data_IF_207506670901
#
_entry.id   IF_207506670901
#
_cell.length_a   1.000
_cell.length_b   1.000
_cell.length_c   1.000
_cell.angle_alpha   90.00
_cell.angle_beta   90.00
_cell.angle_gamma   90.00
#
_symmetry.space_group_name_H-M   'P 1'
#
loop_
_entity.id
_entity.type
_entity.pdbx_description
1 polymer ?
#
# COMPACT_ATOMS: atom_id res chain seq x y z
N UNK A 1 56.46 -20.91 18.31
CA UNK A 1 55.50 -19.99 18.55
C UNK A 1 55.03 -18.79 18.48
N UNK A 2 54.07 -19.04 17.17
CA UNK A 2 53.75 -18.21 16.66
C UNK A 2 52.75 -18.60 15.22
N UNK A 3 51.86 -19.25 15.01
CA UNK A 3 51.48 -19.68 13.99
C UNK A 3 49.61 -19.89 14.47
N UNK A 4 49.23 -19.76 15.61
CA UNK A 4 48.17 -20.15 16.16
C UNK A 4 47.11 -18.83 16.88
N UNK A 5 47.46 -17.91 15.95
CA UNK A 5 46.14 -16.83 16.12
C UNK A 5 45.56 -16.50 14.88
N UNK A 6 44.48 -16.18 14.66
CA UNK A 6 43.99 -15.32 13.30
C UNK A 6 43.16 -16.76 12.29
N UNK A 7 42.45 -17.75 12.76
CA UNK A 7 41.17 -18.15 12.05
C UNK A 7 40.20 -18.45 12.82
N UNK A 8 39.68 -17.48 13.56
CA UNK A 8 38.45 -16.60 13.51
C UNK A 8 37.74 -16.63 12.32
N UNK A 9 36.51 -17.50 12.25
CA UNK A 9 35.75 -18.65 11.26
C UNK A 9 34.92 -17.37 10.50
N UNK A 10 34.70 -16.97 9.25
CA UNK A 10 33.72 -15.97 8.77
C UNK A 10 32.45 -15.82 9.85
N UNK A 11 31.80 -17.00 10.32
CA UNK A 11 30.46 -16.79 11.16
C UNK A 11 30.76 -15.99 12.23
N UNK A 12 32.16 -16.49 13.28
CA UNK A 12 32.54 -16.07 14.16
C UNK A 12 32.67 -14.33 13.98
N UNK A 13 32.98 -13.99 13.00
CA UNK A 13 33.05 -12.87 12.64
C UNK A 13 32.05 -11.65 12.23
N UNK A 14 30.94 -12.47 11.43
CA UNK A 14 29.87 -12.09 11.11
C UNK A 14 29.16 -11.67 12.11
N UNK A 15 28.73 -13.04 13.09
CA UNK A 15 27.96 -13.20 14.45
C UNK A 15 28.74 -11.84 15.47
N UNK A 16 29.98 -11.76 15.76
CA UNK A 16 30.53 -10.92 16.38
C UNK A 16 29.87 -9.01 15.94
N UNK A 17 30.04 -8.91 14.52
CA UNK A 17 29.23 -7.68 13.73
C UNK A 17 28.02 -7.96 13.98
N UNK A 18 27.52 -8.76 14.21
CA UNK A 18 25.89 -8.53 14.22
C UNK A 18 25.26 -8.51 15.95
N UNK A 19 26.20 -8.72 16.73
CA UNK A 19 26.21 -8.46 18.42
C UNK A 19 26.64 -7.24 18.72
N UNK A 20 27.88 -6.59 17.66
CA UNK A 20 27.68 -4.94 18.23
C UNK A 20 26.73 -4.18 17.36
N UNK A 21 26.54 -4.20 16.17
CA UNK A 21 25.90 -3.60 15.23
C UNK A 21 24.04 -3.59 15.28
N UNK A 22 23.68 -4.83 15.66
CA UNK A 22 22.45 -5.36 15.37
C UNK A 22 22.47 -6.18 14.21
N UNK A 23 21.39 -6.66 13.88
CA UNK A 23 21.05 -7.21 12.27
C UNK A 23 21.28 -6.58 11.15
N UNK A 24 21.30 -5.41 11.16
CA UNK A 24 21.61 -4.36 10.37
C UNK A 24 23.39 -3.85 10.13
N UNK A 25 23.68 -4.89 9.29
CA UNK A 25 25.56 -5.38 9.23
C UNK A 25 25.23 -3.86 7.63
N UNK A 26 26.20 -2.90 7.31
CA UNK A 26 27.07 -2.37 6.41
C UNK A 26 27.34 -3.29 5.54
N UNK A 27 26.94 -2.47 3.86
CA UNK A 27 27.73 -3.43 2.93
C UNK A 27 29.19 -3.15 2.85
N UNK A 28 29.76 -2.25 3.50
CA UNK A 28 30.83 -1.80 3.63
C UNK A 28 31.63 -2.48 4.82
N UNK A 29 31.06 -2.80 5.82
CA UNK A 29 31.44 -3.49 7.24
C UNK A 29 31.90 -4.85 6.46
N UNK A 30 30.48 -5.71 5.43
CA UNK A 30 30.70 -7.08 4.94
C UNK A 30 31.91 -6.89 4.01
N UNK A 31 32.27 -5.80 3.36
CA UNK A 31 33.20 -5.55 2.59
C UNK A 31 34.85 -5.84 2.97
N UNK A 32 35.04 -5.15 4.10
CA UNK A 32 36.06 -5.17 5.03
C UNK A 32 36.44 -6.58 6.03
N UNK A 33 35.29 -7.29 6.05
CA UNK A 33 35.98 -8.99 6.77
C UNK A 33 35.91 -9.53 5.42
N UNK A 34 35.30 -9.63 4.23
CA UNK A 34 35.16 -10.58 3.35
C UNK A 34 36.99 -10.32 2.64
N UNK A 35 37.57 -9.11 2.68
CA UNK A 35 38.45 -8.56 2.02
C UNK A 35 39.84 -8.69 2.76
N UNK A 36 39.70 -8.85 4.13
CA UNK A 36 40.73 -9.14 5.20
C UNK A 36 40.95 -10.96 5.58
N UNK A 37 40.27 -11.87 5.05
CA UNK A 37 40.17 -13.40 4.09
C UNK A 37 40.56 -13.48 3.20
N UNK A 38 40.65 -12.70 2.01
CA UNK A 38 41.32 -13.04 0.98
C UNK A 38 42.68 -12.74 0.90
N UNK A 39 42.75 -11.36 1.85
CA UNK A 39 44.40 -10.98 2.01
C UNK A 39 45.13 -12.24 3.15
N UNK A 40 44.71 -13.40 3.41
CA UNK A 40 45.04 -14.32 4.09
C UNK A 40 45.15 -15.97 3.51
N UNK A 41 44.40 -16.00 1.93
CA UNK A 41 44.37 -16.88 1.29
C UNK A 41 44.70 -17.12 -0.25
N UNK A 42 44.97 -16.19 -0.75
CA UNK A 42 45.33 -15.82 -1.96
C UNK A 42 46.54 -15.25 -2.23
N UNK A 43 46.98 -15.72 -3.21
CA UNK A 43 48.69 -14.81 -3.52
C UNK A 43 48.37 -13.68 -4.18
N UNK A 44 49.42 -12.61 -3.44
CA UNK A 44 49.14 -11.29 -3.86
C UNK A 44 48.49 -10.73 -4.77
N UNK A 45 48.87 -11.15 -5.93
CA UNK A 45 48.15 -10.76 -7.38
C UNK A 45 47.05 -11.42 -7.56
N UNK A 46 46.48 -11.81 -6.93
CA UNK A 46 44.90 -12.46 -7.29
C UNK A 46 44.13 -11.41 -6.02
N UNK A 47 44.74 -11.27 -4.66
CA UNK A 47 44.51 -10.03 -4.23
C UNK A 47 43.84 -9.04 -4.33
N UNK A 48 44.76 -8.27 -5.25
CA UNK A 48 43.98 -7.03 -6.00
C UNK A 48 43.05 -7.03 -7.10
N UNK A 49 42.56 -7.87 -7.40
CA UNK A 49 41.86 -8.24 -8.63
C UNK A 49 40.31 -8.79 -7.93
N UNK A 50 40.46 -9.54 -6.76
CA UNK A 50 39.21 -10.01 -6.17
C UNK A 50 38.19 -9.09 -4.96
N UNK A 51 39.60 -7.72 -4.66
CA UNK A 51 39.24 -6.88 -3.94
C UNK A 51 38.57 -5.89 -4.97
N UNK A 52 38.89 -5.94 -5.87
CA UNK A 52 38.66 -4.76 -6.64
C UNK A 52 37.07 -5.37 -7.46
N UNK A 53 36.94 -6.64 -7.85
CA UNK A 53 35.55 -7.32 -7.95
C UNK A 53 34.72 -6.94 -7.11
N UNK A 54 35.21 -7.39 -5.34
CA UNK A 54 34.16 -7.06 -4.70
C UNK A 54 33.74 -5.86 -4.08
N UNK A 55 34.94 -4.83 -4.62
CA UNK A 55 34.41 -3.63 -4.36
C UNK A 55 33.21 -3.36 -5.48
N UNK A 56 33.42 -3.79 -6.84
CA UNK A 56 32.26 -3.14 -7.88
C UNK A 56 31.43 -3.92 -7.24
N UNK A 57 30.67 -4.96 -6.92
CA UNK A 57 29.38 -5.83 -6.22
C UNK A 57 29.01 -4.87 -5.14
N UNK A 58 29.86 -4.55 -4.11
CA UNK A 58 29.22 -3.60 -2.92
C UNK A 58 29.13 -2.41 -3.66
N UNK A 59 29.34 -1.82 -4.73
CA UNK A 59 28.94 -0.53 -5.21
C UNK A 59 27.43 -0.66 -5.66
N UNK A 60 27.57 -2.24 -6.23
CA UNK A 60 26.20 -2.41 -7.17
C UNK A 60 25.22 -2.86 -6.32
N UNK A 61 25.48 -3.19 -5.31
CA UNK A 61 24.63 -3.69 -4.28
C UNK A 61 23.76 -2.51 -3.60
N UNK A 62 25.16 -1.89 -3.31
CA UNK A 62 24.64 -0.29 -2.67
C UNK A 62 23.77 0.43 -3.25
N UNK A 63 23.99 0.52 -4.41
CA UNK A 63 23.02 1.23 -5.73
C UNK A 63 21.72 0.91 -5.34
N UNK A 64 21.73 -0.74 -5.65
CA UNK A 64 20.04 -1.23 -5.55
C UNK A 64 19.20 -1.34 -4.17
N UNK A 65 19.89 -0.99 -3.15
CA UNK A 65 19.60 -0.99 -1.98
C UNK A 65 19.12 0.63 -1.74
N UNK A 66 19.37 1.07 -2.23
CA UNK A 66 19.36 2.97 -2.02
C UNK A 66 18.05 3.09 -3.22
N UNK A 67 17.96 2.69 -4.32
CA UNK A 67 16.86 1.96 -5.62
C UNK A 67 15.57 1.28 -4.24
N UNK A 68 15.98 0.71 -3.19
CA UNK A 68 14.94 -0.19 -3.02
C UNK A 68 14.30 0.84 -1.84
N UNK A 69 15.00 1.51 -0.77
CA UNK A 69 14.61 2.28 -0.13
C UNK A 69 13.79 3.89 -0.69
N UNK A 70 13.92 4.38 -1.75
CA UNK A 70 13.51 5.07 -2.87
C UNK A 70 12.44 5.04 -3.01
N UNK A 71 11.95 3.23 -3.07
CA UNK A 71 10.47 3.12 -3.18
C UNK A 71 9.44 3.06 -2.10
N UNK A 72 10.02 3.83 -0.91
CA UNK A 72 9.61 3.91 0.40
C UNK A 72 8.80 2.45 0.70
N UNK A 73 9.10 1.38 0.82
CA UNK A 73 8.20 -0.09 0.84
C UNK A 73 7.87 0.07 2.81
N UNK A 74 8.21 0.58 3.54
CA UNK A 74 7.69 0.78 4.66
C UNK A 74 6.66 1.91 4.72
N UNK A 75 6.90 2.90 4.24
CA UNK A 75 5.57 3.63 3.93
C UNK A 75 4.60 3.01 3.03
N UNK A 76 4.65 2.61 1.93
CA UNK A 76 3.66 1.94 0.77
C UNK A 76 3.14 0.80 2.09
N UNK A 77 3.37 -0.09 2.76
CA UNK A 77 3.41 -1.08 3.42
C UNK A 77 2.08 -0.59 4.59
N UNK A 78 2.52 0.48 5.55
CA UNK A 78 1.86 0.98 6.91
C UNK A 78 0.75 2.15 6.36
N UNK A 79 0.91 2.52 5.41
CA UNK A 79 -0.43 3.86 5.10
C UNK A 79 -0.89 3.36 3.32
N UNK A 80 -0.06 3.66 2.41
CA UNK A 80 -0.58 3.83 1.70
C UNK A 80 -1.52 2.51 0.90
N UNK A 81 -0.95 1.41 1.08
CA UNK A 81 -1.98 -0.43 0.89
C UNK A 81 -2.94 -0.62 1.54
N UNK A 82 -3.40 -0.26 3.50
CA UNK A 82 -3.95 0.07 3.68
C UNK A 82 -4.74 0.91 3.80
N UNK A 83 -4.87 2.07 3.12
CA UNK A 83 -5.62 3.46 2.90
C UNK A 83 -6.44 2.72 1.59
N UNK A 84 -5.80 2.50 0.75
CA UNK A 84 -6.59 2.01 -0.47
C UNK A 84 -7.02 1.18 -0.32
N UNK A 85 -6.92 0.04 0.58
CA UNK A 85 -7.78 -0.96 1.11
C UNK A 85 -9.70 -0.92 1.96
N UNK A 86 -8.92 0.07 2.96
CA UNK A 86 -10.13 0.98 2.97
C UNK A 86 -10.88 1.66 2.59
N UNK A 87 -10.37 2.01 1.59
CA UNK A 87 -11.19 3.10 0.69
C UNK A 87 -11.62 1.85 -0.57
N UNK A 88 -11.49 0.53 -0.54
CA UNK A 88 -12.18 0.02 -1.86
C UNK A 88 -13.07 -1.21 -0.97
N UNK A 89 -13.12 -1.17 0.36
CA UNK A 89 -14.04 -1.74 0.89
C UNK A 89 -15.52 -0.85 1.25
N UNK A 90 -14.88 0.43 1.39
CA UNK A 90 -15.71 1.81 1.69
C UNK A 90 -17.11 1.56 0.61
N UNK A 91 -16.28 1.39 -0.54
CA UNK A 91 -16.26 1.63 -2.01
C UNK A 91 -17.87 0.51 -2.04
N UNK A 92 -17.41 -0.78 -1.69
CA UNK A 92 -18.10 -2.31 -1.44
C UNK A 92 -19.41 -2.18 -0.73
N UNK A 93 -19.27 -1.35 0.26
CA UNK A 93 -20.01 -1.07 0.94
C UNK A 93 -21.50 0.42 0.81
N UNK A 94 -20.44 0.96 -0.03
CA UNK A 94 -21.49 2.34 -0.57
C UNK A 94 -22.67 1.40 -2.09
N UNK A 95 -21.55 0.81 -2.59
CA UNK A 95 -22.09 -0.38 -3.87
C UNK A 95 -23.45 -0.72 -3.85
N UNK A 96 -23.22 -2.19 -1.89
CA UNK A 96 -24.36 -2.71 -1.53
C UNK A 96 -25.16 -1.94 -1.14
N UNK A 97 -25.72 -0.83 -0.36
CA UNK A 97 -26.49 -0.08 -0.17
C UNK A 97 -27.18 0.38 -1.36
N UNK A 98 -26.93 1.21 -2.05
CA UNK A 98 -26.91 1.45 -3.55
C UNK A 98 -27.97 0.49 -4.01
N UNK A 99 -27.14 -0.81 -4.28
CA UNK A 99 -27.91 -1.75 -4.94
C UNK A 99 -29.49 -1.90 -4.50
N UNK A 100 -29.51 -2.25 -3.00
CA UNK A 100 -30.56 -2.19 -1.68
C UNK A 100 -31.57 -1.18 -2.01
N UNK A 101 -31.49 0.11 -2.40
CA UNK A 101 -32.33 1.21 -2.31
C UNK A 101 -32.77 0.95 -3.76
N UNK A 102 -32.01 0.42 -4.74
CA UNK A 102 -32.78 0.36 -6.15
C UNK A 102 -33.49 -1.00 -6.19
N UNK A 103 -33.14 -1.77 -5.55
CA UNK A 103 -33.88 -3.19 -5.30
C UNK A 103 -35.44 -2.63 -4.70
N UNK A 104 -35.35 -2.04 -3.43
CA UNK A 104 -36.21 -1.64 -3.09
C UNK A 104 -37.60 -0.83 -3.72
N UNK A 105 -36.66 0.09 -4.60
CA UNK A 105 -37.27 0.74 -5.53
C UNK A 105 -37.95 -0.02 -6.43
N UNK A 106 -37.51 -1.17 -7.24
CA UNK A 106 -38.15 -1.91 -7.99
C UNK A 106 -39.25 -3.12 -7.20
N UNK A 107 -39.26 -3.56 -6.06
CA UNK A 107 -40.25 -3.85 -5.16
C UNK A 107 -41.55 -3.29 -5.04
N UNK A 108 -41.02 -1.62 -5.19
CA UNK A 108 -42.36 -0.54 -5.12
C UNK A 108 -43.06 -0.59 -6.18
N UNK A 109 -42.37 -0.63 -7.59
CA UNK A 109 -42.69 -0.15 -8.92
C UNK A 109 -43.88 -1.61 -9.19
N UNK A 110 -43.43 -3.16 -8.48
CA UNK A 110 -44.14 -3.69 -9.05
C UNK A 110 -45.88 -3.90 -7.74
N UNK A 111 -45.42 -3.50 -6.15
CA UNK A 111 -46.82 -3.19 -6.01
C UNK A 111 -47.71 -1.84 -6.56
N UNK A 112 -47.35 -0.96 -6.96
CA UNK A 112 -47.82 -0.09 -7.75
C UNK A 112 -48.35 -0.82 -8.85
N UNK A 113 -47.58 -1.55 -9.54
CA UNK A 113 -47.98 -2.62 -10.97
C UNK A 113 -49.47 -3.10 -10.97
N UNK A 114 -49.00 -3.62 -9.39
CA UNK A 114 -50.35 -4.51 -9.17
C UNK A 114 -51.65 -3.62 -8.82
N UNK A 115 -51.65 -2.35 -8.84
CA UNK A 115 -52.59 -1.60 -8.59
C UNK A 115 -53.16 -0.79 -10.07
N UNK A 116 -52.53 -0.98 -10.53
CA UNK A 116 -53.07 -0.38 -12.24
C UNK A 116 -53.38 -1.83 -13.20
N UNK A 117 -53.91 -0.87 -13.78
CA UNK A 117 -54.67 -2.14 -15.19
C UNK A 117 -53.97 -2.12 -16.42
N UNK A 118 -53.78 -3.17 -17.29
CA UNK A 118 -52.82 -3.08 -18.16
C UNK A 118 -53.43 -2.04 -19.48
N UNK A 119 -52.49 -1.90 -20.33
CA UNK A 119 -50.95 -2.16 -20.29
C UNK A 119 -50.26 -1.35 -19.34
N UNK A 120 -50.40 -0.43 -18.47
CA UNK A 120 -49.59 -0.27 -17.78
C UNK A 120 -48.91 -1.23 -16.50
N UNK A 121 -49.51 -1.69 -15.55
CA UNK A 121 -49.23 -2.93 -15.24
C UNK A 121 -47.95 -3.84 -15.51
N UNK A 122 -48.60 -4.43 -16.73
CA UNK A 122 -47.16 -4.94 -17.72
C UNK A 122 -45.89 -4.36 -18.11
N UNK A 123 -46.45 -2.73 -18.24
CA UNK A 123 -44.86 -2.58 -18.26
C UNK A 123 -43.80 -2.26 -17.34
N UNK A 124 -44.59 -1.68 -16.09
CA UNK A 124 -43.83 -1.65 -14.87
C UNK A 124 -43.32 -3.10 -14.38
N UNK A 125 -44.03 -4.18 -14.41
CA UNK A 125 -43.45 -5.34 -14.28
C UNK A 125 -42.07 -5.90 -15.06
N UNK A 126 -42.78 -5.34 -16.51
CA UNK A 126 -40.99 -5.35 -16.95
C UNK A 126 -40.30 -4.96 -16.72
N UNK A 127 -40.05 -3.60 -16.51
CA UNK A 127 -39.41 -2.63 -15.86
C UNK A 127 -38.51 -2.86 -14.67
N UNK A 128 -39.59 -3.42 -13.48
CA UNK A 128 -38.92 -3.81 -12.21
C UNK A 128 -37.97 -5.56 -12.13
N UNK A 129 -38.43 -6.37 -13.55
CA UNK A 129 -37.68 -7.43 -13.42
C UNK A 129 -36.35 -6.99 -14.07
N UNK A 130 -36.28 -6.34 -15.34
CA UNK A 130 -35.29 -6.00 -15.49
C UNK A 130 -34.25 -5.26 -14.31
N UNK A 131 -34.62 -4.57 -13.57
CA UNK A 131 -33.80 -3.53 -12.85
C UNK A 131 -33.40 -4.90 -11.40
N UNK A 132 -34.24 -5.90 -11.04
CA UNK A 132 -33.84 -6.59 -10.10
C UNK A 132 -32.52 -7.71 -10.94
N UNK A 133 -32.38 -7.87 -11.85
CA UNK A 133 -31.32 -8.43 -13.57
C UNK A 133 -30.39 -7.99 -13.36
N UNK A 134 -30.59 -6.33 -13.66
CA UNK A 134 -29.37 -5.24 -13.58
C UNK A 134 -28.82 -5.35 -12.15
N UNK A 135 -28.95 -5.43 -11.34
CA UNK A 135 -28.46 -5.26 -9.86
C UNK A 135 -27.86 -6.33 -9.37
N UNK A 136 -27.83 -8.02 -9.99
CA UNK A 136 -27.35 -8.85 -9.64
C UNK A 136 -26.54 -8.72 -9.95
N UNK A 137 -25.43 -8.31 -11.18
CA UNK A 137 -24.22 -7.64 -11.22
C UNK A 137 -23.26 -6.81 -10.16
N UNK A 138 -23.77 -6.16 -9.55
CA UNK A 138 -23.39 -5.78 -7.89
C UNK A 138 -22.37 -7.05 -7.21
N UNK A 139 -22.69 -8.41 -7.05
CA UNK A 139 -22.34 -9.38 -6.45
C UNK A 139 -20.86 -10.03 -6.94
N UNK A 140 -21.14 -9.52 -8.55
CA UNK A 140 -19.37 -9.92 -8.84
C UNK A 140 -18.72 -8.86 -8.95
N UNK A 141 -19.00 -7.36 -8.64
CA UNK A 141 -18.05 -6.44 -8.71
C UNK A 141 -17.68 -6.61 -7.31
N UNK A 142 -18.43 -6.65 -6.05
CA UNK A 142 -18.21 -6.79 -4.67
C UNK A 142 -16.85 -7.49 -4.51
N UNK A 143 -17.37 -9.19 -5.17
CA UNK A 143 -16.22 -10.02 -5.04
C UNK A 143 -14.94 -9.73 -5.59
N UNK A 144 -15.13 -9.23 -6.97
CA UNK A 144 -13.77 -8.61 -7.80
C UNK A 144 -13.02 -7.96 -6.99
N UNK A 145 -13.80 -6.55 -5.89
CA UNK A 145 -13.28 -5.82 -5.00
C UNK A 145 -12.50 -6.36 -4.25
N UNK A 146 -13.07 -7.50 -3.32
CA UNK A 146 -12.83 -7.95 -2.29
C UNK A 146 -11.19 -8.97 -2.76
N UNK A 147 -11.55 -9.58 -3.53
CA UNK A 147 -10.01 -9.81 -4.49
C UNK A 147 -8.94 -8.65 -4.53
N UNK A 148 -9.26 -7.72 -5.08
CA UNK A 148 -8.27 -7.15 -4.93
C UNK A 148 -7.57 -6.27 -3.93
N UNK A 149 -8.41 -5.97 -2.83
CA UNK A 149 -8.22 -6.27 -1.27
C UNK A 149 -7.48 -6.60 -0.74
N UNK A 150 -7.99 -8.18 -0.73
CA UNK A 150 -6.92 -9.39 -0.67
C UNK A 150 -5.26 -9.44 -1.35
N UNK A 151 -5.24 -9.12 -2.10
CA UNK A 151 -4.35 -9.00 -3.05
C UNK A 151 -3.46 -7.58 -3.19
N UNK A 152 -4.02 -6.50 -2.23
CA UNK A 152 -3.39 -5.34 -1.66
C UNK A 152 -2.66 -5.73 -0.45
N UNK A 153 -3.60 -6.64 0.63
CA UNK A 153 -2.92 -7.68 1.89
C UNK A 153 -1.84 -7.81 1.53
N UNK A 154 -1.62 -9.22 0.85
CA UNK A 154 -0.34 -9.82 0.46
C UNK A 154 0.89 -9.32 -0.23
N UNK A 155 0.79 -7.96 -0.83
CA UNK A 155 1.38 -6.77 -1.09
C UNK A 155 1.45 -6.18 0.15
N UNK A 156 1.28 -5.89 0.58
CA UNK A 156 1.87 -5.15 2.18
C UNK A 156 2.22 -5.89 2.80
N UNK A 157 1.94 -7.38 3.00
CA UNK A 157 2.73 -8.15 3.74
C UNK A 157 4.52 -8.14 2.98
N UNK A 158 4.52 -8.64 1.93
CA UNK A 158 5.71 -8.60 1.09
C UNK A 158 6.23 -7.27 1.33
N UNK A 159 5.89 -5.98 1.20
CA UNK A 159 6.54 -5.04 1.72
C UNK A 159 6.80 -4.54 2.63
N UNK A 160 6.57 -4.76 4.23
CA UNK A 160 6.52 -5.22 4.78
C UNK A 160 8.18 -6.07 5.40
N UNK A 161 8.30 -6.91 4.51
CA UNK A 161 9.12 -7.86 4.35
C UNK A 161 10.22 -7.78 4.51
N UNK A 162 10.13 -6.74 2.99
CA UNK A 162 11.40 -6.35 2.18
C UNK A 162 11.80 -4.98 2.97
N UNK A 163 10.66 -3.96 3.27
CA UNK A 163 11.45 -3.17 4.22
C UNK A 163 12.09 -3.39 5.70
N UNK A 164 11.87 -4.48 6.13
CA UNK A 164 12.52 -4.97 7.34
C UNK A 164 14.06 -5.80 6.83
N UNK A 165 14.00 -6.42 5.40
CA UNK A 165 15.33 -6.65 4.65
C UNK A 165 16.61 -5.63 4.47
N UNK A 166 15.80 -5.13 4.07
CA UNK A 166 16.93 -3.87 3.67
C UNK A 166 17.30 -2.33 4.56
N UNK A 167 16.02 -2.60 5.92
CA UNK A 167 16.34 -1.76 7.14
C UNK A 167 15.87 -0.10 6.62
N UNK A 168 15.05 -0.43 5.60
CA UNK A 168 13.69 0.42 5.73
C UNK A 168 13.42 1.25 6.58
N UNK A 169 14.07 2.20 7.48
CA UNK A 169 12.80 2.81 8.48
C UNK A 169 11.91 3.87 8.11
N UNK A 170 12.20 4.44 7.32
CA UNK A 170 11.20 5.98 6.88
C UNK A 170 9.71 5.52 6.68
N UNK A 171 8.79 6.08 7.36
CA UNK A 171 7.71 6.31 6.83
C UNK A 171 7.17 7.78 6.46
N UNK A 172 6.62 8.03 5.34
CA UNK A 172 6.12 9.09 5.22
C UNK A 172 5.18 9.87 5.85
N UNK A 173 4.89 10.92 6.61
CA UNK A 173 4.06 11.78 6.96
C UNK A 173 3.00 11.78 6.10
N UNK A 174 1.54 11.26 6.85
CA UNK A 174 0.26 11.34 5.64
C UNK A 174 0.24 12.79 5.04
N UNK A 175 -0.40 13.01 3.59
CA UNK A 175 0.25 14.40 3.22
C UNK A 175 -1.45 14.40 3.13
N UNK A 176 -2.19 15.05 3.82
CA UNK A 176 -3.82 14.98 4.19
C UNK A 176 -3.66 16.89 3.76
N UNK A 177 -2.61 17.79 3.36
CA UNK A 177 -3.06 19.10 2.99
C UNK A 177 -3.31 18.81 1.55
N UNK A 178 -4.12 19.74 1.09
CA UNK A 178 -4.66 19.83 0.06
C UNK A 178 -3.53 20.77 -0.69
N UNK A 179 -3.00 20.76 -1.12
CA UNK A 179 -2.18 21.78 -1.64
C UNK A 179 -3.04 23.06 -2.07
N UNK A 180 -3.06 24.02 -1.88
CA UNK A 180 -3.78 25.51 -2.15
C UNK A 180 -2.79 26.60 -2.83
N UNK A 181 -3.81 27.06 -3.69
CA UNK A 181 -2.51 28.46 -3.94
C UNK A 181 -3.14 29.31 -3.10
N UNK A 182 -2.31 31.03 -3.76
CA UNK A 182 -2.56 32.05 -2.75
C UNK A 182 -3.86 32.18 -2.75
N UNK A 183 -5.25 31.97 -3.16
CA UNK A 183 -6.40 31.94 -3.25
C UNK A 183 -6.66 31.54 -2.78
N UNK A 184 -6.59 30.09 -1.99
CA UNK A 184 -6.89 29.11 -1.63
C UNK A 184 -7.77 27.87 -2.17
N UNK A 185 -7.68 28.05 -3.56
CA UNK A 185 -8.38 27.19 -3.96
C UNK A 185 -6.92 25.98 -4.12
N UNK A 186 -7.31 24.44 -4.10
CA UNK A 186 -6.76 23.49 -4.48
C UNK A 186 -6.72 23.49 -6.14
N UNK A 187 -4.78 23.43 -5.71
CA UNK A 187 -3.61 23.61 -6.94
C UNK A 187 -4.23 22.09 -7.80
N UNK A 188 -4.56 21.20 -7.57
CA UNK A 188 -4.74 19.83 -8.37
C UNK A 188 -6.17 19.04 -8.16
N UNK A 189 -6.93 19.18 -9.32
CA UNK A 189 -8.47 17.99 -8.57
C UNK A 189 -8.10 17.07 -8.15
N UNK A 190 -6.84 16.40 -8.18
CA UNK A 190 -6.92 15.13 -7.38
C UNK A 190 -6.73 14.83 -5.83
N UNK A 191 -6.51 16.17 -5.67
CA UNK A 191 -6.60 16.57 -4.06
C UNK A 191 -7.86 16.56 -3.35
N UNK A 192 -9.07 16.96 -4.46
CA UNK A 192 -10.61 16.73 -4.53
C UNK A 192 -10.98 15.96 -4.16
N UNK A 193 -10.38 14.75 -4.83
CA UNK A 193 -10.98 13.40 -5.14
C UNK A 193 -11.11 12.78 -4.12
N UNK A 194 -11.91 12.88 -3.14
CA UNK A 194 -12.01 11.89 -1.88
C UNK A 194 -13.08 11.21 -2.40
N UNK A 195 -12.89 10.01 -1.80
CA UNK A 195 -13.65 8.69 -2.10
C UNK A 195 -15.15 8.44 -1.32
N UNK A 196 -16.23 7.52 -1.21
CA UNK A 196 -16.85 7.66 -0.42
C UNK A 196 -16.37 8.19 0.84
N UNK A 197 -16.97 8.75 1.97
CA UNK A 197 -16.77 9.45 2.80
C UNK A 197 -16.28 8.25 4.29
N UNK A 198 -15.37 7.76 5.04
CA UNK A 198 -15.34 6.58 6.07
C UNK A 198 -16.55 6.90 7.05
N UNK A 199 -16.54 6.00 8.00
CA UNK A 199 -17.81 6.37 8.93
C UNK A 199 -17.13 7.28 10.00
N UNK A 200 -17.42 8.25 10.55
CA UNK A 200 -16.97 9.00 10.70
C UNK A 200 -16.09 10.42 10.73
N UNK A 201 -15.74 10.10 9.47
CA UNK A 201 -14.75 10.92 9.12
C UNK A 201 -15.44 12.24 8.06
N UNK A 202 -16.76 12.11 8.16
CA UNK A 202 -17.92 13.11 7.58
C UNK A 202 -17.51 14.39 8.24
N UNK A 203 -18.36 15.48 7.60
CA UNK A 203 -17.98 16.67 8.23
C UNK A 203 -19.56 16.71 9.03
N UNK A 204 -20.08 16.80 10.44
CA UNK A 204 -21.38 16.47 11.20
C UNK A 204 -22.04 17.51 10.99
N UNK A 205 -23.20 17.60 10.55
CA UNK A 205 -23.96 18.65 10.51
C UNK A 205 -24.00 19.96 11.00
N UNK A 206 -23.06 19.80 12.42
CA UNK A 206 -22.74 20.94 13.38
C UNK A 206 -21.24 21.58 12.94
N UNK A 207 -21.24 20.86 12.37
CA UNK A 207 -19.58 21.52 11.47
C UNK A 207 -20.02 22.48 10.11
N UNK A 208 -21.03 21.50 9.48
CA UNK A 208 -21.27 22.07 8.20
C UNK A 208 -22.06 23.45 8.15
N UNK A 209 -23.13 23.50 9.57
CA UNK A 209 -23.91 24.50 9.73
C UNK A 209 -22.89 25.62 10.19
N UNK A 210 -21.55 25.13 10.95
CA UNK A 210 -20.78 26.54 11.40
C UNK A 210 -20.14 26.95 10.40
N UNK A 211 -19.98 26.53 8.85
CA UNK A 211 -19.31 26.62 8.34
C UNK A 211 -20.08 27.74 7.20
N UNK A 212 -21.72 27.56 7.22
CA UNK A 212 -22.72 27.75 6.11
C UNK A 212 -22.85 29.47 6.82
N UNK A 213 -22.91 29.07 8.11
CA UNK A 213 -23.23 30.56 8.83
C UNK A 213 -22.01 31.78 9.28
N UNK A 214 -20.82 30.97 8.64
CA UNK A 214 -19.81 32.21 8.22
C UNK A 214 -19.15 32.75 6.81
N UNK A 215 -20.66 32.58 5.99
CA UNK A 215 -21.18 32.71 4.57
C UNK A 215 -21.78 33.96 4.45
N UNK A 216 -22.90 33.78 5.69
CA UNK A 216 -23.67 35.40 6.13
C UNK A 216 -23.44 36.24 6.89
#
# INVERSE_FOLDING_TARGET
MAKQAVAVTIEERTEALRKERGDNVSVDDIGSVVLSLVEGTAPDNEVDKIASELRDLLDFIGAAKAELVGMQPKSLSRRDIPDAGEQLDAIVEATEDAASTIMDAADSMMEIAAEVEAPQAEKLEAVSTELFQASSFQDLTGQRITKVTKTLGHLEERLSALAEAIGDDFVAPANDEIETDDEGVAVNDTDLLHGPQLEGEGNSQDEIDAILAAFD
#
